data_IF_113173802768
#
_entry.id   IF_113173802768
#
_cell.length_a   1.000
_cell.length_b   1.000
_cell.length_c   1.000
_cell.angle_alpha   90.00
_cell.angle_beta   90.00
_cell.angle_gamma   90.00
#
_symmetry.space_group_name_H-M   'P 1'
#
loop_
_entity.id
_entity.type
_entity.pdbx_description
1 polymer ?
#
# COMPACT_ATOMS: atom_id res chain seq x y z
N UNK A 1 12.20 -22.40 8.09
CA UNK A 1 11.81 -20.51 9.06
C UNK A 1 10.56 -20.35 9.02
N UNK A 2 9.55 -20.55 7.86
CA UNK A 2 8.14 -19.80 8.19
C UNK A 2 6.95 -20.99 8.24
N UNK A 3 7.57 -21.99 8.61
CA UNK A 3 6.58 -23.23 9.31
C UNK A 3 7.10 -23.13 10.47
N UNK A 4 8.03 -23.15 10.69
CA UNK A 4 8.20 -22.81 12.49
C UNK A 4 8.00 -22.08 13.34
N UNK A 5 8.42 -20.62 12.47
CA UNK A 5 7.54 -19.45 12.77
C UNK A 5 5.53 -19.58 12.78
N UNK A 6 5.17 -20.06 11.96
CA UNK A 6 3.76 -20.62 12.15
C UNK A 6 4.18 -21.54 13.20
N UNK A 7 4.64 -22.32 13.41
CA UNK A 7 4.28 -23.71 14.81
C UNK A 7 4.08 -22.58 16.29
N UNK A 8 5.59 -21.36 16.30
CA UNK A 8 5.39 -20.62 17.59
C UNK A 8 4.34 -19.93 17.55
N UNK A 9 3.72 -19.17 16.60
CA UNK A 9 2.67 -18.48 16.59
C UNK A 9 1.69 -19.07 17.37
N UNK A 10 1.50 -20.38 16.71
CA UNK A 10 0.16 -21.43 17.10
C UNK A 10 0.01 -21.64 18.30
N UNK A 11 1.39 -21.80 19.08
CA UNK A 11 1.42 -22.23 20.34
C UNK A 11 1.55 -21.28 21.13
N UNK A 12 1.33 -19.88 20.28
CA UNK A 12 1.09 -18.94 21.69
C UNK A 12 -0.44 -18.64 21.45
N UNK A 13 -1.21 -18.68 20.25
CA UNK A 13 -2.83 -18.89 20.37
C UNK A 13 -3.70 -19.77 21.49
N UNK A 14 -4.67 -19.19 22.10
CA UNK A 14 -5.67 -20.08 22.84
C UNK A 14 -5.86 -21.43 22.18
N UNK A 15 -6.07 -22.68 22.71
CA UNK A 15 -5.89 -23.27 22.13
C UNK A 15 -7.55 -23.71 21.45
N UNK A 16 -8.70 -23.28 22.09
CA UNK A 16 -9.80 -23.07 21.27
C UNK A 16 -10.10 -22.53 19.90
N UNK A 17 -8.57 -21.11 20.13
CA UNK A 17 -8.53 -20.40 19.01
C UNK A 17 -7.98 -21.48 17.84
N UNK A 18 -7.03 -21.81 17.92
CA UNK A 18 -5.97 -22.91 16.85
C UNK A 18 -7.16 -23.74 16.24
N UNK A 19 -7.94 -24.30 17.25
CA UNK A 19 -8.43 -25.64 16.73
C UNK A 19 -10.14 -25.08 15.78
N UNK A 20 -10.09 -23.65 16.16
CA UNK A 20 -11.21 -23.57 14.89
C UNK A 20 -11.04 -22.54 13.87
N UNK A 21 -9.75 -22.38 13.41
CA UNK A 21 -9.15 -21.64 12.32
C UNK A 21 -8.72 -22.83 11.42
N UNK A 22 -8.43 -24.06 12.13
CA UNK A 22 -7.30 -25.48 10.95
C UNK A 22 -7.70 -25.12 9.85
N UNK A 23 -9.57 -25.18 9.41
CA UNK A 23 -10.17 -25.27 8.34
C UNK A 23 -10.13 -23.89 7.48
N UNK A 24 -9.20 -22.53 7.82
CA UNK A 24 -9.14 -21.52 6.92
C UNK A 24 -7.73 -21.96 6.14
N UNK A 25 -7.76 -21.88 4.70
CA UNK A 25 -6.49 -22.20 4.25
C UNK A 25 -6.69 -21.27 3.02
N UNK A 26 -5.58 -20.23 3.05
CA UNK A 26 -5.07 -19.27 2.38
C UNK A 26 -5.21 -19.96 0.51
N UNK A 27 -5.77 -20.52 -0.58
CA UNK A 27 -5.23 -20.47 -1.62
C UNK A 27 -3.51 -19.85 -2.02
N UNK A 28 -2.50 -21.20 -2.19
CA UNK A 28 -1.49 -20.31 -2.64
C UNK A 28 -1.22 -19.84 -3.73
N UNK A 29 -0.42 -18.56 -3.46
CA UNK A 29 -0.41 -17.51 -4.92
C UNK A 29 0.75 -18.06 -5.55
N UNK A 30 0.56 -19.26 -6.32
CA UNK A 30 1.80 -19.87 -6.89
C UNK A 30 2.39 -18.97 -8.26
N UNK A 31 1.83 -17.80 -8.57
CA UNK A 31 2.84 -17.44 -9.81
C UNK A 31 3.03 -15.55 -9.26
N UNK A 32 3.38 -15.72 -7.88
CA UNK A 32 3.51 -14.83 -7.80
C UNK A 32 5.30 -14.49 -6.17
N UNK A 33 5.44 -16.07 -6.07
CA UNK A 33 6.14 -16.07 -4.75
C UNK A 33 7.32 -15.00 -5.25
N UNK A 34 7.99 -14.82 -6.37
CA UNK A 34 8.91 -13.83 -6.12
C UNK A 34 8.85 -12.05 -5.68
N UNK A 35 7.33 -11.93 -6.55
CA UNK A 35 6.76 -10.55 -6.35
C UNK A 35 6.59 -10.44 -4.81
N UNK A 36 6.36 -11.48 -4.08
CA UNK A 36 5.88 -11.13 -2.48
C UNK A 36 7.44 -10.90 -2.35
N UNK A 37 8.21 -11.80 -2.51
CA UNK A 37 9.74 -10.71 -2.12
C UNK A 37 10.33 -9.39 -2.22
N UNK A 38 10.12 -9.82 -3.30
CA UNK A 38 10.54 -8.12 -4.04
C UNK A 38 9.02 -6.76 -3.06
N UNK A 39 8.29 -7.21 -2.68
CA UNK A 39 7.31 -6.29 -2.01
C UNK A 39 7.62 -6.11 -0.70
N UNK A 40 8.01 -7.18 -0.41
CA UNK A 40 8.85 -7.08 1.33
C UNK A 40 10.26 -6.13 1.19
N UNK A 41 10.87 -6.10 0.20
CA UNK A 41 11.94 -6.06 0.11
C UNK A 41 11.53 -3.96 0.07
N UNK A 42 10.38 -3.74 -0.43
CA UNK A 42 10.14 -2.44 -0.72
C UNK A 42 9.54 -1.73 0.30
N UNK A 43 9.02 -2.66 1.42
CA UNK A 43 8.54 -2.26 2.24
C UNK A 43 9.66 -1.95 3.44
N UNK A 44 10.74 -2.85 3.60
CA UNK A 44 11.74 -2.20 4.28
C UNK A 44 12.45 -1.14 3.85
N UNK A 45 12.69 -0.88 2.91
CA UNK A 45 13.65 0.13 2.19
C UNK A 45 12.87 1.30 2.48
N UNK A 46 11.60 1.22 1.77
CA UNK A 46 10.92 2.37 2.48
C UNK A 46 10.53 2.78 3.87
N UNK A 47 9.99 1.72 4.61
CA UNK A 47 10.04 1.84 6.43
C UNK A 47 11.40 2.55 6.61
N UNK A 48 12.50 2.40 6.17
CA UNK A 48 14.06 3.06 6.35
C UNK A 48 13.79 4.26 6.07
N UNK A 49 13.73 4.39 4.58
CA UNK A 49 13.63 5.81 4.03
C UNK A 49 12.27 6.62 5.04
N UNK A 50 11.29 6.60 5.61
CA UNK A 50 10.39 6.99 6.43
C UNK A 50 11.12 7.53 7.70
N UNK A 51 11.74 6.47 8.61
CA UNK A 51 12.25 6.76 9.55
C UNK A 51 13.52 7.39 9.27
N UNK A 52 14.46 7.70 8.16
CA UNK A 52 15.61 8.82 7.95
C UNK A 52 15.12 10.33 7.76
N UNK A 53 14.02 10.32 7.11
CA UNK A 53 13.29 11.56 6.70
C UNK A 53 13.09 12.02 4.95
N UNK A 54 13.88 11.09 4.91
CA UNK A 54 14.73 10.77 3.34
C UNK A 54 13.54 10.53 2.29
N UNK A 55 13.74 10.98 1.17
CA UNK A 55 13.25 10.68 -0.22
C UNK A 55 13.59 8.92 -0.67
N UNK A 56 12.79 8.58 -1.31
CA UNK A 56 12.95 7.78 -2.28
C UNK A 56 12.69 7.75 -4.10
N UNK A 57 13.72 7.19 -4.54
CA UNK A 57 13.51 6.86 -5.89
C UNK A 57 12.68 5.43 -6.66
N UNK A 58 12.36 5.44 -7.38
CA UNK A 58 11.63 4.31 -8.29
C UNK A 58 11.20 4.05 -9.42
N UNK A 59 11.38 3.18 -10.37
CA UNK A 59 10.18 2.89 -11.23
C UNK A 59 8.90 2.46 -11.14
N UNK A 60 7.99 2.94 -11.50
CA UNK A 60 6.43 2.73 -11.56
C UNK A 60 6.15 2.35 -12.75
N UNK A 61 5.07 0.93 -11.94
CA UNK A 61 4.94 -0.03 -13.12
C UNK A 61 3.15 0.15 -13.39
N UNK A 62 2.99 -0.72 -14.42
CA UNK A 62 1.94 -1.13 -15.10
C UNK A 62 1.62 -2.69 -15.42
N UNK A 63 0.85 -3.42 -15.25
CA UNK A 63 0.81 -4.75 -15.75
C UNK A 63 0.13 -4.47 -17.28
N UNK A 64 0.69 -5.10 -18.29
CA UNK A 64 0.57 -5.26 -19.38
C UNK A 64 -0.34 -7.08 -19.63
N UNK A 65 -1.15 -6.89 -20.92
CA UNK A 65 -1.70 -8.01 -21.25
C UNK A 65 -1.56 -9.08 -20.78
N UNK A 66 0.10 -9.39 -20.65
CA UNK A 66 0.59 -10.75 -20.49
C UNK A 66 0.88 -10.99 -18.16
N UNK A 67 0.12 -9.91 -18.01
CA UNK A 67 0.37 -9.76 -16.77
C UNK A 67 2.01 -9.54 -16.32
N UNK A 68 2.39 -8.93 -17.00
CA UNK A 68 3.94 -8.15 -16.47
C UNK A 68 3.92 -7.45 -16.32
N UNK A 69 4.86 -6.74 -15.47
CA UNK A 69 5.13 -5.34 -14.88
C UNK A 69 6.25 -4.57 -15.76
N UNK A 70 5.58 -3.62 -16.63
CA UNK A 70 6.17 -2.74 -17.45
C UNK A 70 6.09 -1.56 -17.00
N UNK A 71 7.42 -0.68 -17.04
CA UNK A 71 7.24 0.70 -16.81
C UNK A 71 6.33 1.37 -17.14
N UNK A 72 5.46 2.70 -16.62
CA UNK A 72 4.32 3.45 -17.13
C UNK A 72 4.72 4.38 -17.96
N UNK A 73 6.17 5.07 -17.59
CA UNK A 73 6.85 6.08 -18.40
C UNK A 73 8.16 5.18 -18.95
N UNK A 74 8.25 5.14 -20.10
CA UNK A 74 9.96 4.53 -20.37
C UNK A 74 11.00 5.62 -19.81
N UNK A 75 12.28 4.99 -19.29
CA UNK A 75 13.51 5.55 -18.46
C UNK A 75 13.08 7.24 -17.95
N UNK A 76 11.69 6.64 -16.97
CA UNK A 76 11.51 7.49 -15.76
C UNK A 76 11.46 6.97 -14.39
N UNK A 77 12.59 7.73 -14.01
CA UNK A 77 12.61 7.36 -12.27
C UNK A 77 11.64 8.46 -11.66
N UNK A 78 10.76 7.99 -10.74
CA UNK A 78 10.19 8.60 -9.73
C UNK A 78 10.49 8.90 -8.33
N UNK A 79 10.53 10.40 -8.22
CA UNK A 79 11.00 10.89 -7.09
C UNK A 79 10.05 11.24 -6.05
N UNK A 80 9.63 10.84 -4.86
CA UNK A 80 8.99 11.28 -3.98
C UNK A 80 9.74 11.51 -2.50
N UNK A 81 8.67 11.96 -1.41
CA UNK A 81 8.83 11.96 -0.11
C UNK A 81 7.35 10.95 0.45
N UNK A 82 8.41 9.77 1.20
CA UNK A 82 7.34 8.99 1.83
C UNK A 82 6.74 9.45 3.39
N UNK A 83 5.55 9.17 3.54
CA UNK A 83 4.93 9.74 4.54
C UNK A 83 4.58 8.48 5.59
N UNK A 84 3.83 7.72 4.89
CA UNK A 84 3.29 6.23 5.60
C UNK A 84 2.93 5.15 4.55
N UNK A 85 2.99 4.14 5.23
CA UNK A 85 2.59 3.00 4.49
C UNK A 85 1.26 1.97 5.22
N UNK A 86 0.47 1.76 4.52
CA UNK A 86 -0.78 1.55 4.58
C UNK A 86 -1.11 -0.16 3.85
N UNK A 87 -1.97 -0.94 4.74
CA UNK A 87 -2.72 -2.13 3.81
C UNK A 87 -4.38 -1.99 3.45
N UNK A 88 -4.41 -1.88 2.16
CA UNK A 88 -6.13 -1.96 1.79
C UNK A 88 -5.92 -2.96 0.94
N UNK A 89 -7.02 -3.70 0.99
CA UNK A 89 -7.64 -4.65 -0.17
C UNK A 89 -7.09 -6.02 -0.70
N UNK A 90 -6.10 -5.97 0.18
CA UNK A 90 -4.86 -7.22 0.42
C UNK A 90 -3.40 -6.27 -0.96
N UNK A 91 -3.54 -5.08 -0.64
CA UNK A 91 -2.27 -4.48 -1.23
C UNK A 91 -1.61 -3.60 -0.41
N UNK A 92 -0.57 -2.94 -0.67
CA UNK A 92 0.36 -1.89 0.11
C UNK A 92 0.76 -0.75 -0.50
N UNK A 93 -0.14 0.21 -0.02
CA UNK A 93 0.27 1.38 -0.76
C UNK A 93 1.25 2.37 -0.24
N UNK A 94 1.56 3.19 -0.53
CA UNK A 94 2.57 4.06 0.01
C UNK A 94 1.81 5.89 -0.17
N UNK A 95 1.67 6.30 1.03
CA UNK A 95 1.11 7.68 1.08
C UNK A 95 2.31 8.58 0.90
N UNK A 96 2.67 9.45 -0.04
CA UNK A 96 3.65 9.99 -0.91
C UNK A 96 3.58 11.71 -0.75
N UNK A 97 4.43 12.33 -1.20
CA UNK A 97 4.09 13.80 -1.92
C UNK A 97 5.20 13.85 -3.04
N UNK A 98 4.91 14.20 -4.03
CA UNK A 98 5.78 14.70 -5.05
C UNK A 98 5.86 16.28 -4.78
N UNK A 99 7.18 16.45 -4.71
CA UNK A 99 7.72 18.15 -4.85
C UNK A 99 7.19 19.04 -5.47
N UNK A 100 6.72 18.51 -6.51
CA UNK A 100 5.68 19.74 -7.88
C UNK A 100 4.65 20.06 -6.93
N UNK A 101 3.61 18.73 -6.08
CA UNK A 101 2.64 19.08 -6.33
C UNK A 101 2.42 19.33 -4.47
N UNK A 102 1.33 20.07 -3.95
CA UNK A 102 1.00 19.84 -2.66
C UNK A 102 -0.21 18.74 -2.37
N UNK A 103 -0.24 18.27 -2.64
CA UNK A 103 -1.52 17.24 -2.54
C UNK A 103 -0.70 15.81 -1.99
N UNK A 104 -1.58 14.86 -1.35
CA UNK A 104 -0.69 13.43 -1.04
C UNK A 104 -1.28 12.47 -2.46
N UNK A 105 -0.06 11.69 -2.64
CA UNK A 105 -0.07 10.50 -3.61
C UNK A 105 -0.14 9.38 -3.11
N UNK A 106 -0.86 8.52 -3.19
CA UNK A 106 -1.21 7.06 -3.24
C UNK A 106 -0.53 6.10 -4.24
N UNK A 107 0.71 5.48 -4.06
CA UNK A 107 1.18 4.52 -4.81
C UNK A 107 1.10 2.96 -3.99
N UNK A 108 0.80 2.16 -5.45
CA UNK A 108 1.05 0.81 -4.63
C UNK A 108 2.74 0.70 -5.17
N UNK A 109 2.85 0.30 -3.40
CA UNK A 109 4.13 -0.48 -3.42
C UNK A 109 4.88 -2.05 -4.36
N UNK A 110 3.64 -2.83 -4.37
CA UNK A 110 3.73 -3.69 -5.50
C UNK A 110 4.18 -3.94 -7.22
N UNK A 111 3.70 -2.31 -7.70
CA UNK A 111 4.13 -1.89 -8.73
C UNK A 111 5.66 -0.82 -8.56
N UNK A 112 6.19 -1.33 -7.78
CA UNK A 112 7.56 -0.34 -7.52
C UNK A 112 8.41 -1.42 -7.74
N UNK A 113 9.48 -1.28 -8.58
CA UNK A 113 11.16 -1.59 -8.71
C UNK A 113 12.24 -0.56 -8.95
N UNK A 114 13.18 -1.27 -8.14
CA UNK A 114 14.24 -0.15 -8.20
C UNK A 114 14.00 0.30 -6.91
N UNK A 115 13.73 0.65 -6.12
CA UNK A 115 13.50 1.31 -5.07
C UNK A 115 14.68 1.86 -4.18
N UNK A 116 14.90 3.04 -3.98
CA UNK A 116 16.38 3.23 -3.88
C UNK A 116 16.03 4.69 -2.61
N UNK A 117 16.80 4.89 -1.66
CA UNK A 117 16.81 5.66 -0.57
C UNK A 117 17.93 7.09 -1.55
N UNK A 118 17.14 8.22 -1.38
CA UNK A 118 17.88 9.50 -1.56
C UNK A 118 18.74 10.12 -0.39
N UNK A 119 19.58 10.51 -0.52
CA UNK A 119 21.05 11.33 0.40
C UNK A 119 19.65 12.70 0.67
N UNK A 120 18.69 13.14 -0.17
CA UNK A 120 17.59 14.54 -0.10
C UNK A 120 16.86 14.45 1.49
N UNK A 121 16.58 15.24 2.18
CA UNK A 121 15.83 14.97 2.76
C UNK A 121 14.34 15.35 2.18
N UNK A 122 13.51 14.48 2.82
CA UNK A 122 11.89 14.70 2.35
C UNK A 122 11.19 15.74 2.66
N UNK A 123 10.37 16.56 2.15
CA UNK A 123 9.43 17.59 2.16
C UNK A 123 8.60 16.97 3.88
N UNK A 124 9.03 17.93 4.51
CA UNK A 124 8.48 18.23 6.07
C UNK A 124 6.88 18.06 6.23
N UNK A 125 5.81 16.92 6.67
CA UNK A 125 4.61 17.00 6.47
C UNK A 125 3.82 17.94 6.90
N UNK A 126 4.16 19.17 7.52
CA UNK A 126 3.71 20.16 8.29
C UNK A 126 3.58 20.91 7.04
N UNK A 127 4.23 20.64 5.78
CA UNK A 127 3.93 22.01 4.81
C UNK A 127 3.15 20.74 3.85
N UNK A 128 2.47 19.67 3.63
CA UNK A 128 1.30 19.09 3.11
C UNK A 128 -0.48 19.41 4.16
N UNK A 129 -0.77 19.87 3.29
CA UNK A 129 -2.38 19.94 3.85
C UNK A 129 -2.84 19.33 4.72
N UNK A 130 -2.76 17.97 4.12
CA UNK A 130 -3.47 17.18 4.14
C UNK A 130 -2.99 15.73 5.48
N UNK A 131 -1.72 16.52 5.96
CA UNK A 131 -0.68 16.24 7.02
C UNK A 131 -0.49 16.72 8.15
N UNK A 132 -0.54 18.32 8.26
CA UNK A 132 -0.41 19.09 8.85
C UNK A 132 -0.55 19.07 10.31
N UNK A 133 -1.87 18.25 10.66
CA UNK A 133 -2.64 17.84 11.73
C UNK A 133 -2.54 16.92 12.21
N UNK A 134 -1.41 15.74 11.02
CA UNK A 134 -1.32 14.42 11.38
C UNK A 134 -2.46 14.06 10.55
N UNK A 135 -2.25 12.68 9.96
CA UNK A 135 -3.03 11.37 9.19
C UNK A 135 -4.02 10.91 10.00
N UNK A 136 -5.26 11.51 9.68
CA UNK A 136 -6.86 10.51 10.26
C UNK A 136 -7.28 9.29 9.82
N UNK A 137 -6.01 8.31 9.34
CA UNK A 137 -6.18 7.03 8.92
C UNK A 137 -7.74 6.44 8.52
N UNK A 138 -8.35 6.19 9.31
CA UNK A 138 -10.19 5.85 9.21
C UNK A 138 -10.99 7.20 8.29
N UNK A 139 -10.76 8.21 8.35
CA UNK A 139 -11.22 9.25 7.74
C UNK A 139 -10.64 9.57 6.27
N UNK A 140 -9.34 8.91 6.02
CA UNK A 140 -8.35 9.36 4.79
C UNK A 140 -8.87 8.03 3.83
N UNK A 141 -8.91 6.95 4.76
CA UNK A 141 -9.35 5.96 4.21
C UNK A 141 -10.92 6.00 3.33
N UNK A 142 -11.49 6.46 4.27
CA UNK A 142 -13.09 6.66 4.06
C UNK A 142 -13.28 7.35 2.92
N UNK A 143 -12.90 8.66 2.73
CA UNK A 143 -12.49 9.13 1.72
C UNK A 143 -11.83 9.08 0.32
N UNK A 144 -10.84 8.25 0.48
CA UNK A 144 -9.87 7.53 -0.65
C UNK A 144 -10.43 6.46 -0.95
N UNK A 145 -11.47 6.09 -2.39
CA UNK A 145 -11.96 4.44 -2.22
C UNK A 145 -11.23 4.55 -3.14
N UNK A 146 -10.44 2.94 -3.00
CA UNK A 146 -9.41 2.72 -4.19
C UNK A 146 -8.32 3.59 -4.31
N UNK A 147 -7.76 4.44 -3.04
CA UNK A 147 -6.41 5.34 -3.16
C UNK A 147 -6.28 5.93 -3.96
N UNK A 148 -7.58 6.87 -4.85
CA UNK A 148 -7.56 7.97 -6.07
C UNK A 148 -7.88 9.04 -4.56
N UNK A 149 -6.95 9.96 -4.80
CA UNK A 149 -6.93 11.43 -4.26
C UNK A 149 -7.84 12.65 -5.42
N UNK A 150 -8.47 13.23 -4.64
CA UNK A 150 -9.03 14.61 -4.81
C UNK A 150 -9.86 15.04 -3.92
N UNK A 151 -11.25 16.20 -4.53
CA UNK A 151 -12.04 16.15 -3.34
C UNK A 151 -13.02 15.59 -3.06
N UNK A 152 -13.29 15.33 -1.77
CA UNK A 152 -14.79 14.06 -1.23
C UNK A 152 -15.85 14.93 -1.53
N UNK A 153 -17.07 14.29 -2.38
CA UNK A 153 -17.99 14.59 -2.42
C UNK A 153 -18.98 13.89 -2.27
N UNK A 154 -20.54 14.74 -1.57
CA UNK A 154 -21.39 13.74 -1.47
C UNK A 154 -22.03 13.58 -2.59
N UNK A 155 -22.55 11.97 -2.35
CA UNK A 155 -22.61 11.30 -3.78
C UNK A 155 -24.18 10.67 -3.57
N UNK A 156 -25.22 10.30 -4.03
CA UNK A 156 -26.41 9.75 -4.14
C UNK A 156 -26.85 9.12 -5.12
N UNK A 157 -26.14 7.20 -5.00
CA UNK A 157 -26.35 6.48 -5.41
C UNK A 157 -27.72 5.98 -5.44
N UNK A 158 -28.21 5.57 -6.80
CA UNK A 158 -29.24 4.42 -7.44
C UNK A 158 -28.87 3.31 -7.73
N UNK A 159 -29.29 1.76 -6.62
CA UNK A 159 -28.61 1.26 -7.17
C UNK A 159 -29.72 -0.02 -6.71
N UNK A 160 -29.53 -1.15 -7.60
CA UNK A 160 -30.81 -2.46 -7.96
C UNK A 160 -30.06 -2.81 -5.87
N UNK A 161 -31.01 -3.79 -5.50
CA UNK A 161 -31.17 -4.40 -4.09
C UNK A 161 -29.99 -5.08 -4.10
N UNK A 162 -29.96 -6.31 -5.22
CA UNK A 162 -28.90 -7.14 -5.27
C UNK A 162 -27.43 -6.64 -5.46
N UNK A 163 -27.40 -5.09 -5.06
CA UNK A 163 -25.72 -5.08 -5.04
C UNK A 163 -25.64 -4.07 -3.54
N UNK A 164 -26.75 -4.30 -3.07
CA UNK A 164 -26.24 -3.52 -1.55
C UNK A 164 -25.28 -4.09 -0.88
N UNK A 165 -24.86 -5.65 -0.95
CA UNK A 165 -24.04 -6.35 -0.53
C UNK A 165 -22.29 -5.83 -0.93
N UNK A 166 -22.19 -5.50 -1.89
CA UNK A 166 -21.26 -4.83 -3.15
C UNK A 166 -20.70 -3.42 -2.85
N UNK A 167 -21.71 -2.76 -2.13
CA UNK A 167 -21.84 -1.34 -1.69
C UNK A 167 -21.55 -0.84 0.02
N UNK A 168 -22.27 -2.32 0.69
CA UNK A 168 -21.55 -2.11 2.14
C UNK A 168 -20.14 -2.44 2.17
N UNK A 169 -19.33 -3.23 1.21
CA UNK A 169 -18.04 -4.11 1.52
C UNK A 169 -17.27 -2.67 0.62
N UNK A 170 -17.84 -1.27 0.45
CA UNK A 170 -17.05 -0.66 -0.36
C UNK A 170 -16.39 0.75 0.83
#
# INVERSE_FOLDING_TARGET
QAKDLIGKLKGLSNKYFSAKVSHVCNLPDLQYADRKQQVLYNLDVINDAISFEKKISFIYNRYNTKFQLVPKRSDYTYTVNPYQMIAHNGHYYLICNFDKYSEVAHLRIDKMTDVKILDEKAKEKKLIPELEYGLDLPKHMAQHVYMYGGNSVWAVIKCHENLMDELVDW
#
